data_IF_580870726211
#
_entry.id   IF_580870726211
#
_cell.length_a   1.000
_cell.length_b   1.000
_cell.length_c   1.000
_cell.angle_alpha   90.00
_cell.angle_beta   90.00
_cell.angle_gamma   90.00
#
_symmetry.space_group_name_H-M   'P 1'
#
loop_
_entity.id
_entity.type
_entity.pdbx_description
1 polymer ?
#
# COMPACT_ATOMS: atom_id res chain seq x y z
N UNK A 1 1.08 17.31 -17.86
CA UNK A 1 2.96 17.06 -17.10
C UNK A 1 2.29 17.49 -15.65
N UNK A 2 1.70 17.14 -14.83
CA UNK A 2 0.95 16.98 -13.38
C UNK A 2 2.45 16.83 -12.65
N UNK A 3 2.64 18.33 -12.10
CA UNK A 3 3.63 18.78 -11.64
C UNK A 3 3.52 18.02 -9.91
N UNK A 4 4.02 16.85 -9.00
CA UNK A 4 4.11 16.28 -8.43
C UNK A 4 4.40 17.43 -7.37
N UNK A 5 3.75 18.21 -6.61
CA UNK A 5 4.67 18.88 -5.46
C UNK A 5 4.18 17.90 -4.20
N UNK A 6 5.73 18.22 -3.94
CA UNK A 6 6.13 17.77 -2.71
C UNK A 6 4.81 18.26 -1.75
N UNK A 7 4.57 17.20 -0.87
CA UNK A 7 4.00 17.68 0.09
C UNK A 7 4.57 18.77 1.52
N UNK A 8 4.18 20.24 0.86
CA UNK A 8 4.34 21.23 2.08
C UNK A 8 4.35 20.75 3.53
N UNK A 9 2.98 20.40 3.53
CA UNK A 9 1.95 19.53 4.68
C UNK A 9 2.52 18.30 5.11
N UNK A 10 3.00 18.53 6.44
CA UNK A 10 3.38 16.95 7.05
C UNK A 10 2.22 16.13 7.14
N UNK A 11 0.99 16.58 7.51
CA UNK A 11 0.18 15.69 7.60
C UNK A 11 -0.77 14.70 5.75
N UNK A 12 -0.27 15.82 4.75
CA UNK A 12 -0.67 15.84 3.90
C UNK A 12 0.20 14.52 3.11
N UNK A 13 1.49 14.60 3.63
CA UNK A 13 2.63 13.55 3.30
C UNK A 13 2.03 12.22 3.86
N UNK A 14 1.72 12.22 5.37
CA UNK A 14 1.35 10.80 5.98
C UNK A 14 -0.26 10.31 5.16
N UNK A 15 -0.70 11.26 4.59
CA UNK A 15 -2.40 10.98 4.10
C UNK A 15 -2.05 10.44 2.85
N UNK A 16 -0.70 11.26 1.77
CA UNK A 16 -0.65 9.91 0.77
C UNK A 16 0.46 8.82 1.18
N UNK A 17 1.17 8.26 2.14
CA UNK A 17 1.74 7.69 2.30
C UNK A 17 0.51 6.35 2.90
N UNK A 18 -0.09 7.00 3.44
CA UNK A 18 -1.62 5.40 3.99
C UNK A 18 -2.20 5.46 2.60
N UNK A 19 -2.58 6.43 1.75
CA UNK A 19 -3.07 5.74 0.83
C UNK A 19 -1.95 4.80 -0.19
N UNK A 20 -1.07 5.01 -0.30
CA UNK A 20 0.12 4.35 -0.97
C UNK A 20 -0.32 2.78 -0.50
N UNK A 21 0.09 2.60 0.91
CA UNK A 21 -0.04 1.48 1.99
C UNK A 21 -1.46 0.43 1.84
N UNK A 22 -2.59 1.79 1.37
CA UNK A 22 -3.65 0.76 0.91
C UNK A 22 -3.82 -0.13 -0.20
N UNK A 23 -3.37 0.84 -0.99
CA UNK A 23 -2.90 0.40 -2.78
C UNK A 23 -1.77 -0.98 -2.30
N UNK A 24 -1.10 -1.01 -1.71
CA UNK A 24 0.03 -1.91 -1.45
C UNK A 24 -0.59 -3.07 -0.99
N UNK A 25 -1.14 -3.25 0.06
CA UNK A 25 -1.80 -4.22 0.75
C UNK A 25 -2.82 -4.84 -0.57
N UNK A 26 -3.63 -3.99 -1.08
CA UNK A 26 -4.49 -4.53 -2.22
C UNK A 26 -3.71 -5.48 -3.17
N UNK A 27 -2.65 -4.81 -3.56
CA UNK A 27 -1.61 -5.70 -4.45
C UNK A 27 -1.16 -7.06 -4.15
N UNK A 28 -0.83 -7.10 -2.38
CA UNK A 28 -0.32 -8.85 -2.28
C UNK A 28 -1.38 -9.61 -2.57
N UNK A 29 -2.76 -9.38 -2.51
CA UNK A 29 -3.81 -10.53 -3.12
C UNK A 29 -3.64 -10.93 -4.37
N UNK A 30 -3.44 -10.45 -5.97
CA UNK A 30 -3.41 -10.41 -6.76
C UNK A 30 -1.50 -11.22 -6.95
N UNK A 31 -1.03 -10.69 -6.30
CA UNK A 31 0.57 -11.39 -6.43
C UNK A 31 0.37 -12.55 -5.50
N UNK A 32 -0.13 -12.46 -4.63
CA UNK A 32 0.16 -14.34 -3.31
C UNK A 32 -0.87 -15.23 -4.19
N UNK A 33 -1.89 -14.82 -4.91
CA UNK A 33 -1.96 -16.02 -5.99
C UNK A 33 -1.16 -16.61 -6.92
N UNK A 34 -0.35 -16.37 -7.51
CA UNK A 34 0.59 -16.45 -8.68
C UNK A 34 1.44 -17.37 -7.93
N UNK A 35 1.93 -17.24 -6.82
CA UNK A 35 3.29 -17.59 -6.29
C UNK A 35 2.94 -19.04 -5.18
N UNK A 36 4.29 -19.89 -5.09
CA UNK A 36 4.14 -20.68 -4.19
C UNK A 36 5.68 -20.36 -3.41
N UNK A 37 5.40 -22.07 -2.36
CA UNK A 37 6.73 -22.11 -1.35
C UNK A 37 6.81 -20.84 -0.62
N UNK A 38 8.25 -20.63 -0.76
CA UNK A 38 8.94 -19.29 -0.26
C UNK A 38 8.46 -17.97 -1.01
N UNK A 39 8.87 -17.85 -2.25
CA UNK A 39 8.05 -16.57 -2.62
C UNK A 39 6.70 -16.33 -1.91
N UNK A 40 5.61 -17.14 -1.66
CA UNK A 40 4.50 -17.00 -1.36
C UNK A 40 4.83 -16.68 0.49
N UNK A 41 5.57 -17.23 1.00
CA UNK A 41 5.70 -16.98 2.03
C UNK A 41 6.12 -15.17 2.26
N UNK A 42 7.24 -14.96 1.63
CA UNK A 42 7.66 -13.96 1.46
C UNK A 42 6.81 -12.84 1.53
N UNK A 43 5.84 -12.58 0.28
CA UNK A 43 4.84 -12.07 0.00
C UNK A 43 4.01 -11.81 0.93
N UNK A 44 3.61 -12.92 1.89
CA UNK A 44 2.50 -12.71 2.81
C UNK A 44 3.55 -12.11 4.37
N UNK A 45 4.97 -11.74 4.18
CA UNK A 45 5.81 -11.18 5.16
C UNK A 45 5.37 -9.72 4.72
N UNK A 46 6.03 -9.32 3.68
CA UNK A 46 5.93 -8.36 2.93
C UNK A 46 4.00 -7.60 3.48
N UNK A 47 3.04 -8.73 2.88
CA UNK A 47 1.78 -7.73 2.82
C UNK A 47 1.73 -7.56 4.69
N UNK A 48 1.82 -8.09 5.68
CA UNK A 48 2.01 -7.60 6.71
C UNK A 48 2.82 -6.89 7.02
N UNK A 49 3.82 -6.62 6.80
CA UNK A 49 5.08 -5.60 6.51
C UNK A 49 4.04 -3.97 6.31
N UNK A 50 3.43 -4.21 5.17
CA UNK A 50 2.49 -2.96 4.66
C UNK A 50 1.32 -2.74 5.91
N UNK A 51 0.78 -3.54 6.25
CA UNK A 51 0.22 -3.73 6.64
C UNK A 51 -0.32 -2.88 8.43
N UNK A 52 1.08 -2.89 8.96
CA UNK A 52 2.02 -2.58 10.13
C UNK A 52 2.29 -1.11 9.64
N UNK A 53 2.61 -0.72 8.50
CA UNK A 53 2.99 0.71 8.49
C UNK A 53 1.95 1.52 8.35
N UNK A 54 0.71 1.26 7.35
CA UNK A 54 -0.73 1.27 7.04
C UNK A 54 -1.38 1.81 8.97
N UNK A 55 -1.35 0.64 10.08
CA UNK A 55 -1.39 0.83 11.15
C UNK A 55 -1.20 1.99 12.20
N UNK A 56 0.59 2.25 11.76
CA UNK A 56 1.11 3.26 12.66
C UNK A 56 0.75 4.32 11.71
N UNK A 57 1.12 4.87 10.45
CA UNK A 57 0.27 6.01 10.00
C UNK A 57 -1.22 5.87 10.21
N UNK A 58 -2.14 5.70 10.89
CA UNK A 58 -3.58 5.80 11.12
C UNK A 58 -2.88 6.53 12.12
N UNK A 59 -2.54 5.43 13.24
CA UNK A 59 -2.19 6.41 14.32
C UNK A 59 -1.52 7.38 14.31
N UNK A 60 -0.56 8.03 13.91
CA UNK A 60 0.36 9.10 13.56
C UNK A 60 -0.93 10.35 12.83
N UNK A 61 -1.78 10.17 12.26
CA UNK A 61 -2.52 11.03 11.59
C UNK A 61 -4.16 11.07 12.39
N UNK A 62 -4.66 10.76 12.85
CA UNK A 62 -5.73 10.34 14.60
C UNK A 62 -4.80 11.08 15.47
N UNK A 63 -3.25 11.31 15.91
CA UNK A 63 -2.78 11.75 17.09
C UNK A 63 -2.23 13.28 16.56
N UNK A 64 -1.94 13.60 15.03
CA UNK A 64 -1.62 14.42 14.74
C UNK A 64 -2.79 15.65 14.52
N UNK A 65 -3.94 15.17 14.57
CA UNK A 65 -5.46 16.32 14.44
C UNK A 65 -5.48 15.82 12.81
N UNK A 66 -4.89 15.44 12.04
CA UNK A 66 -4.89 15.08 10.58
C UNK A 66 -6.24 14.12 10.06
N UNK A 67 -6.62 14.53 9.34
CA UNK A 67 -7.81 13.30 8.32
C UNK A 67 -6.90 12.47 8.01
N UNK A 68 -7.63 10.82 8.48
CA UNK A 68 -7.54 9.24 7.99
C UNK A 68 -8.10 9.68 6.46
N UNK A 69 -7.60 9.55 5.36
CA UNK A 69 -8.08 9.20 4.29
C UNK A 69 -8.97 7.61 4.39
N UNK A 70 -10.11 7.39 3.81
CA UNK A 70 -10.47 6.07 3.77
C UNK A 70 -10.17 5.47 2.86
N UNK A 71 -9.84 3.95 2.94
CA UNK A 71 -9.39 2.75 2.24
C UNK A 71 -10.93 2.80 1.04
N UNK A 72 -10.20 2.07 -0.43
CA UNK A 72 -11.50 2.35 -1.86
C UNK A 72 -11.52 0.70 -1.72
N UNK A 73 -12.93 -0.15 -2.42
CA UNK A 73 -12.94 -1.41 -2.39
C UNK A 73 -11.90 -1.92 -3.38
N UNK A 74 -11.01 -1.27 -4.13
CA UNK A 74 -10.50 -1.66 -5.17
C UNK A 74 -9.12 -0.69 -6.17
N UNK A 75 -7.89 -1.29 -6.56
CA UNK A 75 -7.19 -0.51 -6.76
C UNK A 75 -6.66 -0.85 -7.79
N UNK A 76 -6.31 0.21 -8.77
CA UNK A 76 -5.17 0.01 -10.26
C UNK A 76 -3.97 -0.43 -10.23
N UNK A 77 -3.62 -1.55 -10.75
CA UNK A 77 -2.41 -2.10 -10.80
C UNK A 77 -1.68 -1.29 -11.59
N UNK A 78 -0.15 -1.22 -11.04
CA UNK A 78 0.24 -0.30 -11.88
C UNK A 78 0.75 -1.04 -13.97
N UNK A 79 0.45 -1.96 -13.70
CA UNK A 79 0.23 -3.68 -14.68
C UNK A 79 0.33 -4.92 -14.50
N UNK A 80 -0.73 -5.53 -15.25
CA UNK A 80 -1.32 -6.93 -15.14
C UNK A 80 -0.13 -8.02 -14.40
N UNK A 81 -1.01 -8.54 -13.22
CA UNK A 81 -0.02 -9.38 -12.59
C UNK A 81 -0.95 -10.98 -12.64
N UNK A 82 -0.63 -11.62 -14.25
CA UNK A 82 -0.97 -12.59 -14.73
C UNK A 82 -0.36 -14.09 -14.63
N UNK A 83 1.06 -13.60 -14.17
CA UNK A 83 1.83 -15.44 -14.12
C UNK A 83 2.52 -14.91 -13.02
N UNK A 84 2.99 -15.73 -12.57
CA UNK A 84 4.14 -15.88 -11.86
C UNK A 84 5.78 -14.96 -12.11
N UNK A 85 5.78 -14.80 -13.09
CA UNK A 85 6.91 -13.79 -13.74
C UNK A 85 6.34 -12.32 -12.95
N UNK A 86 5.32 -12.03 -13.33
CA UNK A 86 5.30 -10.46 -13.33
C UNK A 86 4.27 -10.07 -11.59
N UNK A 87 4.44 -11.42 -10.93
CA UNK A 87 4.45 -11.63 -9.79
C UNK A 87 5.24 -11.05 -8.38
N UNK A 88 6.67 -11.36 -9.23
CA UNK A 88 8.04 -11.34 -8.55
C UNK A 88 8.74 -9.82 -8.66
#
# INVERSE_FOLDING_TARGET
MTRRQAPTDPAQALADALAAEYAAIFAYGPIGVRLTDAARRDARSAEAAHRARRDALVLQLSAGGGQVPADRAGYALPFPVTDRAAAL
#
